data_IF_493511235832
#
_entry.id   IF_493511235832
#
_cell.length_a   1.000
_cell.length_b   1.000
_cell.length_c   1.000
_cell.angle_alpha   90.00
_cell.angle_beta   90.00
_cell.angle_gamma   90.00
#
_symmetry.space_group_name_H-M   'P 1'
#
loop_
_entity.id
_entity.type
_entity.pdbx_description
1 polymer ?
#
# COMPACT_ATOMS: atom_id res chain seq x y z
N UNK A 1 -22.08 8.39 10.07
CA UNK A 1 -22.16 7.03 8.28
C UNK A 1 -21.30 6.05 8.87
N UNK A 2 -21.37 4.58 8.19
CA UNK A 2 -20.35 3.69 8.46
C UNK A 2 -19.23 3.61 7.41
N UNK A 3 -18.50 2.55 7.61
CA UNK A 3 -17.07 2.19 7.20
C UNK A 3 -17.66 1.49 5.66
N UNK A 4 -16.85 2.62 4.15
CA UNK A 4 -17.10 1.40 3.16
C UNK A 4 -17.02 0.29 3.40
N UNK A 5 -17.31 -0.79 3.25
CA UNK A 5 -17.10 -2.57 2.96
C UNK A 5 -15.70 -2.38 2.12
N UNK A 6 -15.54 -1.51 1.40
CA UNK A 6 -14.02 -2.18 0.34
C UNK A 6 -13.32 -1.70 1.64
N UNK A 7 -13.11 0.06 2.44
CA UNK A 7 -12.17 -0.19 3.36
C UNK A 7 -11.75 -1.42 4.26
N UNK A 8 -13.40 -1.53 4.89
CA UNK A 8 -12.95 -2.89 5.98
C UNK A 8 -12.00 -3.56 4.80
N UNK A 9 -12.63 -4.40 4.29
CA UNK A 9 -11.70 -5.48 3.27
C UNK A 9 -10.65 -5.51 3.07
N UNK A 10 -9.84 -4.18 2.65
CA UNK A 10 -8.56 -3.46 2.08
C UNK A 10 -8.09 -3.67 3.92
N UNK A 11 -8.24 -3.51 5.18
CA UNK A 11 -8.00 -3.52 6.48
C UNK A 11 -7.78 -4.98 6.87
N UNK A 12 -8.78 -5.86 6.35
CA UNK A 12 -8.28 -7.20 6.55
C UNK A 12 -7.44 -7.57 5.77
N UNK A 13 -7.73 -7.81 4.50
CA UNK A 13 -6.75 -8.42 3.51
C UNK A 13 -5.52 -8.15 3.43
N UNK A 14 -5.13 -6.82 3.32
CA UNK A 14 -3.95 -5.96 2.77
C UNK A 14 -2.51 -6.34 4.05
N UNK A 15 -2.92 -6.44 5.54
CA UNK A 15 -2.07 -6.64 6.46
C UNK A 15 -1.27 -8.07 6.17
N UNK A 16 -2.33 -9.22 5.96
CA UNK A 16 -1.92 -10.32 5.60
C UNK A 16 -1.53 -11.06 4.43
N UNK A 17 -2.01 -10.06 3.51
CA UNK A 17 -1.05 -10.35 2.26
C UNK A 17 0.09 -9.73 1.82
N UNK A 18 0.33 -8.68 2.34
CA UNK A 18 1.88 -8.42 2.39
C UNK A 18 2.90 -8.96 3.50
N UNK A 19 2.34 -9.41 4.99
CA UNK A 19 2.97 -10.17 5.47
C UNK A 19 3.24 -11.34 5.02
N UNK A 20 2.10 -12.16 4.43
CA UNK A 20 2.36 -13.25 3.45
C UNK A 20 3.41 -13.24 2.45
N UNK A 21 3.27 -12.19 1.70
CA UNK A 21 4.17 -11.88 0.03
C UNK A 21 5.80 -11.33 0.73
N UNK A 22 5.85 -10.88 1.36
CA UNK A 22 7.09 -10.73 1.64
C UNK A 22 8.17 -11.55 2.58
N UNK A 23 7.26 -12.64 3.40
CA UNK A 23 7.57 -13.75 3.91
C UNK A 23 8.51 -14.85 2.73
N UNK A 24 7.38 -14.95 1.64
CA UNK A 24 7.82 -15.58 0.59
C UNK A 24 8.38 -15.24 -0.29
N UNK A 25 8.95 -13.63 -0.35
CA UNK A 25 10.13 -13.03 -0.73
C UNK A 25 11.26 -13.39 -0.48
N UNK A 26 11.32 -13.62 0.85
CA UNK A 26 12.35 -13.52 1.54
C UNK A 26 12.73 -15.23 1.02
N UNK A 27 11.88 -15.96 1.91
CA UNK A 27 12.27 -17.27 1.16
C UNK A 27 12.65 -17.65 -0.05
N UNK A 28 12.24 -17.21 -1.20
CA UNK A 28 12.79 -17.15 -2.40
C UNK A 28 14.06 -16.29 -2.42
N UNK A 29 14.89 -15.47 -2.05
CA UNK A 29 15.53 -14.65 -1.99
C UNK A 29 16.79 -15.83 -1.67
N UNK A 30 16.42 -16.06 -0.21
CA UNK A 30 17.92 -16.81 0.63
C UNK A 30 17.77 -17.90 -0.28
N UNK A 31 16.95 -18.94 -0.52
CA UNK A 31 16.86 -19.95 -1.05
C UNK A 31 18.05 -19.79 -2.53
N UNK A 32 17.14 -18.73 -3.74
CA UNK A 32 17.86 -18.58 -4.75
C UNK A 32 18.52 -17.60 -5.46
N UNK A 33 18.93 -16.70 -4.38
CA UNK A 33 20.15 -15.50 -4.88
C UNK A 33 20.87 -15.11 -3.98
N UNK A 34 20.38 -16.29 -2.67
CA UNK A 34 21.54 -15.90 -1.30
C UNK A 34 22.02 -14.88 -0.99
N UNK A 35 22.97 -14.59 0.06
CA UNK A 35 23.48 -13.46 0.67
C UNK A 35 24.35 -12.06 -0.21
N UNK A 36 24.36 -10.84 0.03
CA UNK A 36 22.75 -10.13 0.84
C UNK A 36 21.92 -9.74 0.02
N UNK A 37 21.99 -9.90 -1.14
CA UNK A 37 20.63 -9.43 -2.22
C UNK A 37 19.64 -10.13 -1.61
N UNK A 38 19.21 -11.50 -1.31
CA UNK A 38 18.28 -12.12 -1.19
C UNK A 38 17.41 -11.81 -0.23
N UNK A 39 18.22 -11.02 0.74
CA UNK A 39 17.76 -10.81 2.26
C UNK A 39 16.88 -9.31 2.00
N UNK A 40 17.76 -8.20 1.72
CA UNK A 40 17.69 -6.96 1.50
C UNK A 40 16.57 -6.11 0.69
N UNK A 41 16.42 -7.05 -0.64
CA UNK A 41 14.73 -6.30 -1.49
C UNK A 41 13.41 -6.99 -0.75
N UNK A 42 13.41 -8.43 0.11
CA UNK A 42 12.59 -8.23 0.53
C UNK A 42 12.33 -7.46 2.09
N UNK A 43 13.28 -7.12 2.69
CA UNK A 43 13.50 -6.13 3.72
C UNK A 43 12.65 -4.74 3.47
N UNK A 44 13.45 -4.20 2.14
CA UNK A 44 13.01 -2.69 1.44
C UNK A 44 11.96 -2.76 1.20
N UNK A 45 11.11 -3.75 0.66
CA UNK A 45 9.43 -4.03 0.49
C UNK A 45 8.57 -3.68 1.51
N UNK A 46 8.98 -4.27 2.47
CA UNK A 46 8.15 -4.28 3.95
C UNK A 46 8.67 -2.48 4.16
N UNK A 47 9.75 -2.15 4.02
CA UNK A 47 10.10 -0.59 4.91
C UNK A 47 9.02 -0.01 3.91
N UNK A 48 9.18 -0.16 2.37
CA UNK A 48 8.39 0.93 1.40
C UNK A 48 6.86 0.38 1.85
N UNK A 49 6.37 0.20 2.08
CA UNK A 49 5.36 -0.59 2.66
C UNK A 49 4.74 0.01 3.61
N UNK A 50 5.30 -0.15 4.85
CA UNK A 50 5.34 1.05 5.85
C UNK A 50 5.71 2.57 5.57
N UNK A 51 6.51 2.86 4.70
CA UNK A 51 6.67 4.42 4.67
C UNK A 51 5.40 5.16 3.43
N UNK A 52 4.91 3.97 2.35
CA UNK A 52 3.77 4.52 2.47
C UNK A 52 2.59 4.63 3.45
N UNK A 53 2.15 3.93 3.95
CA UNK A 53 1.11 3.58 4.70
C UNK A 53 1.18 5.19 5.22
N UNK A 54 2.27 5.51 6.27
CA UNK A 54 2.59 6.52 7.02
C UNK A 54 2.10 7.76 6.41
N UNK A 55 3.03 7.88 5.03
CA UNK A 55 3.05 8.75 4.01
C UNK A 55 2.00 9.42 3.60
N UNK A 56 1.08 8.20 3.34
CA UNK A 56 -0.41 8.71 2.68
C UNK A 56 -1.69 9.15 4.46
N UNK A 57 -1.27 8.21 4.95
CA UNK A 57 -1.69 8.40 6.71
C UNK A 57 -1.35 10.17 7.00
N UNK A 58 -0.07 10.36 6.99
CA UNK A 58 0.47 11.65 7.41
C UNK A 58 -0.27 12.46 6.39
N UNK A 59 -0.44 12.74 5.07
CA UNK A 59 -0.60 13.81 4.27
C UNK A 59 -2.56 13.89 4.46
N UNK A 60 -3.20 13.04 4.63
CA UNK A 60 -4.04 13.13 5.58
C UNK A 60 -4.78 13.75 6.44
N UNK A 61 -4.15 13.33 7.78
CA UNK A 61 -4.12 13.63 8.95
C UNK A 61 -3.44 15.49 8.91
N UNK A 62 -2.04 15.42 8.08
CA UNK A 62 -2.02 17.08 7.83
C UNK A 62 -3.36 18.03 6.99
N UNK A 63 -3.68 17.27 6.13
CA UNK A 63 -5.20 18.46 5.63
C UNK A 63 -5.85 18.09 6.78
N UNK A 64 -6.52 17.23 7.55
CA UNK A 64 -7.63 16.85 8.54
C UNK A 64 -7.06 18.11 9.77
N UNK A 65 -6.06 18.53 9.93
CA UNK A 65 -5.89 19.50 10.90
C UNK A 65 -5.99 20.84 10.34
N UNK A 66 -5.56 20.83 9.15
CA UNK A 66 -6.01 22.15 8.32
C UNK A 66 -7.49 22.65 7.83
N UNK A 67 -8.65 22.37 8.53
CA UNK A 67 -9.73 22.17 8.62
C UNK A 67 -10.42 23.78 8.10
N UNK A 68 -9.58 24.85 8.12
CA UNK A 68 -9.98 26.10 7.69
C UNK A 68 -9.56 25.91 6.23
N UNK A 69 -9.46 24.43 5.27
CA UNK A 69 -9.66 24.94 3.69
C UNK A 69 -9.87 23.57 3.21
N UNK A 70 -10.33 22.64 4.30
CA UNK A 70 -10.28 21.03 4.22
C UNK A 70 -12.25 21.05 4.49
N UNK A 71 -13.11 20.63 3.26
CA UNK A 71 -15.03 20.24 3.78
C UNK A 71 -14.31 18.99 4.13
N UNK A 72 -15.57 18.01 4.81
CA UNK A 72 -15.90 17.02 4.88
C UNK A 72 -15.78 15.98 3.38
N UNK A 73 -16.51 16.29 2.97
CA UNK A 73 -16.55 16.15 1.31
C UNK A 73 -15.33 15.37 0.71
N UNK A 74 -14.43 16.90 0.49
CA UNK A 74 -13.42 16.70 -0.21
C UNK A 74 -12.23 16.47 0.43
N UNK A 75 -12.23 15.70 1.80
CA UNK A 75 -11.74 14.69 2.92
C UNK A 75 -11.91 13.67 2.28
N UNK A 76 -13.00 12.95 2.47
CA UNK A 76 -13.44 11.66 2.08
C UNK A 76 -13.24 11.76 0.44
N UNK A 77 -13.52 12.71 -0.60
CA UNK A 77 -12.75 12.49 -1.71
C UNK A 77 -11.61 12.09 -1.63
N UNK A 78 -10.43 12.92 -0.89
CA UNK A 78 -8.84 12.81 -0.68
C UNK A 78 -8.20 11.14 -0.45
N UNK A 79 -9.34 10.74 0.54
CA UNK A 79 -9.35 9.20 1.10
C UNK A 79 -9.19 8.64 -0.15
N UNK A 80 -10.72 8.66 -0.89
CA UNK A 80 -11.19 7.40 -1.65
C UNK A 80 -9.75 7.93 -2.73
N UNK A 81 -9.59 9.04 -3.48
CA UNK A 81 -8.54 9.24 -4.08
C UNK A 81 -7.30 8.52 -3.82
N UNK A 82 -6.89 8.67 -2.71
CA UNK A 82 -5.63 7.61 -2.34
C UNK A 82 -5.48 6.85 -2.35
N UNK A 83 -6.55 6.07 -1.83
CA UNK A 83 -7.02 4.65 -1.82
C UNK A 83 -6.72 3.94 -2.98
N UNK A 84 -7.43 4.35 -4.07
CA UNK A 84 -8.22 3.90 -5.20
C UNK A 84 -6.72 3.97 -6.57
N UNK A 85 -6.19 5.37 -6.48
CA UNK A 85 -4.73 5.25 -6.76
C UNK A 85 -4.01 4.28 -6.48
N UNK A 86 -3.59 3.78 -4.89
CA UNK A 86 -2.57 2.67 -4.50
C UNK A 86 -3.00 1.37 -5.28
N UNK A 87 -4.05 1.20 -5.14
CA UNK A 87 -4.91 0.20 -5.51
C UNK A 87 -4.74 -0.21 -7.26
N UNK A 88 -4.62 0.76 -7.86
CA UNK A 88 -4.37 1.28 -9.15
C UNK A 88 -2.96 1.06 -9.64
N UNK A 89 -1.92 1.52 -8.68
CA UNK A 89 -0.47 1.08 -9.00
C UNK A 89 -0.61 -0.21 -8.88
N UNK A 90 -0.87 -0.67 -7.50
CA UNK A 90 -0.72 -2.30 -7.74
C UNK A 90 -1.11 -3.01 -8.78
N UNK A 91 -2.45 -3.06 -9.12
CA UNK A 91 -2.55 -3.27 -10.49
C UNK A 91 -2.34 -3.50 -11.36
N UNK A 92 -1.48 -2.10 -11.62
CA UNK A 92 -0.61 -1.78 -13.09
C UNK A 92 0.55 -2.77 -13.20
N UNK A 93 1.18 -2.99 -11.25
CA UNK A 93 2.70 -3.40 -11.70
C UNK A 93 2.29 -5.11 -11.78
N UNK A 94 1.02 -5.51 -11.36
CA UNK A 94 0.82 -6.93 -11.22
C UNK A 94 0.79 -7.48 -12.35
N UNK A 95 0.01 -6.50 -13.66
CA UNK A 95 -0.06 -6.89 -15.27
C UNK A 95 1.41 -6.56 -15.91
N UNK A 96 1.96 -5.64 -15.35
CA UNK A 96 3.43 -5.53 -16.21
C UNK A 96 4.68 -6.95 -14.97
N UNK A 97 4.53 -7.67 -14.39
CA UNK A 97 5.00 -8.79 -14.15
C UNK A 97 4.71 -9.89 -14.43
N UNK A 98 3.20 -10.20 -14.72
CA UNK A 98 3.04 -11.32 -15.47
C UNK A 98 3.28 -11.57 -16.68
N UNK A 99 2.93 -10.17 -17.13
CA UNK A 99 3.49 -10.20 -18.81
C UNK A 99 4.34 -11.23 -19.10
N UNK A 100 5.64 -10.72 -18.40
CA UNK A 100 6.72 -11.18 -18.60
C UNK A 100 7.06 -12.74 -18.50
N UNK A 101 6.00 -13.09 -16.91
CA UNK A 101 6.76 -14.43 -16.41
C UNK A 101 6.02 -15.51 -17.24
N UNK A 102 4.47 -15.23 -17.42
CA UNK A 102 4.15 -15.82 -19.05
C UNK A 102 4.85 -15.60 -20.07
N UNK A 103 5.63 -14.63 -20.93
CA UNK A 103 6.71 -14.95 -21.81
C UNK A 103 7.41 -15.56 -21.63
N UNK A 104 8.06 -15.88 -21.27
CA UNK A 104 9.07 -16.18 -20.34
C UNK A 104 10.14 -15.36 -20.35
N UNK A 105 9.85 -14.32 -20.13
CA UNK A 105 10.98 -13.15 -20.65
C UNK A 105 11.71 -12.81 -18.97
N UNK A 106 10.83 -13.07 -17.99
CA UNK A 106 11.36 -13.16 -16.66
C UNK A 106 12.26 -13.82 -16.08
N UNK A 107 13.10 -13.29 -15.88
CA UNK A 107 14.55 -13.80 -15.07
C UNK A 107 14.21 -13.32 -13.44
N UNK A 108 14.70 -14.32 -12.70
CA UNK A 108 14.58 -14.25 -11.28
C UNK A 108 16.13 -13.91 -10.99
N UNK A 109 16.26 -12.86 -11.37
CA UNK A 109 17.70 -11.61 -10.57
C UNK A 109 17.62 -10.44 -10.14
N UNK A 110 18.28 -10.21 -9.20
CA UNK A 110 18.21 -9.48 -8.31
C UNK A 110 17.20 -8.53 -8.68
N UNK A 111 17.21 -7.26 -9.96
CA UNK A 111 16.17 -6.61 -10.48
C UNK A 111 14.26 -7.63 -10.14
N UNK A 112 14.60 -8.58 -10.77
CA UNK A 112 13.29 -9.49 -10.43
C UNK A 112 12.70 -9.85 -9.25
N UNK A 113 13.42 -9.71 -8.11
CA UNK A 113 12.92 -10.14 -6.62
C UNK A 113 13.14 -8.92 -6.50
N UNK A 114 13.84 -8.03 -6.61
CA UNK A 114 13.55 -6.65 -6.16
C UNK A 114 11.76 -6.05 -6.71
N UNK A 115 12.00 -5.78 -8.02
CA UNK A 115 10.39 -5.51 -8.31
C UNK A 115 9.07 -6.46 -8.05
N UNK A 116 9.56 -8.26 -7.41
CA UNK A 116 8.15 -8.58 -6.62
C UNK A 116 8.23 -8.11 -5.20
N UNK A 117 9.34 -7.95 -4.46
CA UNK A 117 9.29 -7.95 -3.14
C UNK A 117 9.04 -6.62 -3.25
N UNK A 118 9.04 -5.32 -4.17
CA UNK A 118 8.39 -4.17 -4.25
C UNK A 118 7.19 -3.72 -4.16
N UNK A 119 6.33 -4.57 -5.20
CA UNK A 119 5.71 -3.93 -6.17
C UNK A 119 3.80 -3.90 -5.03
N UNK A 120 3.93 -4.73 -3.72
CA UNK A 120 3.08 -5.11 -2.98
C UNK A 120 2.83 -3.85 -2.47
N UNK A 121 4.13 -2.78 -2.14
CA UNK A 121 4.35 -1.59 -1.04
C UNK A 121 2.80 -0.53 -1.47
N UNK A 122 2.49 -0.49 -2.66
CA UNK A 122 1.56 0.49 -2.92
C UNK A 122 0.47 -0.17 -2.04
N UNK A 123 0.11 -1.04 -1.56
CA UNK A 123 -0.90 -1.74 -1.30
C UNK A 123 -1.25 -0.99 0.33
N UNK A 124 0.20 -0.64 1.69
CA UNK A 124 0.18 0.21 2.38
C UNK A 124 -0.32 1.27 2.39
N UNK A 125 -0.15 2.64 1.01
CA UNK A 125 -1.22 3.18 0.84
C UNK A 125 -2.25 3.07 0.56
N UNK A 126 -2.70 2.13 0.34
CA UNK A 126 -4.12 2.35 0.34
C UNK A 126 -4.60 1.77 1.95
N UNK A 127 -4.06 1.21 2.87
CA UNK A 127 -4.27 0.49 3.66
C UNK A 127 -4.06 2.03 4.72
N UNK A 128 -3.46 2.96 4.33
CA UNK A 128 -3.21 4.32 5.30
C UNK A 128 -4.18 5.08 4.97
N UNK A 129 -4.78 4.96 3.66
CA UNK A 129 -5.80 5.80 3.48
C UNK A 129 -7.30 5.39 3.97
N UNK A 130 -7.22 4.09 4.17
CA UNK A 130 -8.54 3.36 5.36
C UNK A 130 -8.25 3.28 6.01
N UNK A 131 -7.49 3.85 6.95
CA UNK A 131 -7.26 4.03 8.56
C UNK A 131 -7.26 5.81 8.80
N UNK A 132 -6.62 6.38 7.89
CA UNK A 132 -7.18 7.84 8.09
C UNK A 132 -8.44 8.14 7.81
N UNK A 133 -8.88 7.48 7.59
CA UNK A 133 -10.77 7.85 6.93
C UNK A 133 -11.75 8.02 8.56
N UNK A 134 -10.90 7.22 9.67
CA UNK A 134 -11.59 6.46 10.84
C UNK A 134 -11.59 8.07 11.43
N UNK A 135 -10.69 8.81 11.02
CA UNK A 135 -10.26 10.81 11.96
C UNK A 135 -11.61 11.26 11.21
N UNK A 136 -11.90 11.33 10.31
CA UNK A 136 -13.44 12.38 9.82
C UNK A 136 -14.55 12.79 10.95
N UNK A 137 -14.15 11.85 11.68
CA UNK A 137 -15.76 12.16 13.26
C UNK A 137 -15.78 13.30 13.40
N UNK A 138 -14.44 13.66 13.55
CA UNK A 138 -13.77 15.40 14.42
C UNK A 138 -14.08 16.64 13.88
N UNK A 139 -14.53 16.49 12.26
CA UNK A 139 -15.42 17.47 11.51
C UNK A 139 -17.06 17.32 11.81
N UNK A 140 -17.46 16.27 12.65
CA UNK A 140 -18.47 16.44 13.01
C UNK A 140 -19.05 17.63 14.25
N UNK A 141 -18.15 17.74 15.00
CA UNK A 141 -18.21 18.78 16.12
C UNK A 141 -18.34 19.90 15.96
N UNK A 142 -18.01 20.78 14.94
CA UNK A 142 -18.03 21.78 14.71
C UNK A 142 -19.07 22.62 14.34
N UNK A 143 -20.40 22.30 14.17
CA UNK A 143 -21.75 22.57 14.04
C UNK A 143 -22.63 21.51 14.55
N UNK A 144 -22.65 21.32 16.39
CA UNK A 144 -23.44 20.62 17.26
C UNK A 144 -23.31 22.46 18.03
#
# INVERSE_FOLDING_TARGET
>A
MEKPKYYILTELWVPKFLITWHTLMLLIGLIFIGLPDGMIFPILGVVFSYAIFYGVREVLEFQHKNKGHMSRELFDSAVFFFWILNILVFLMFIISLIIPIFTGDFMIVNAGIFLLSFFPSSLGGALGACKAWEMREVFESKYN
#
